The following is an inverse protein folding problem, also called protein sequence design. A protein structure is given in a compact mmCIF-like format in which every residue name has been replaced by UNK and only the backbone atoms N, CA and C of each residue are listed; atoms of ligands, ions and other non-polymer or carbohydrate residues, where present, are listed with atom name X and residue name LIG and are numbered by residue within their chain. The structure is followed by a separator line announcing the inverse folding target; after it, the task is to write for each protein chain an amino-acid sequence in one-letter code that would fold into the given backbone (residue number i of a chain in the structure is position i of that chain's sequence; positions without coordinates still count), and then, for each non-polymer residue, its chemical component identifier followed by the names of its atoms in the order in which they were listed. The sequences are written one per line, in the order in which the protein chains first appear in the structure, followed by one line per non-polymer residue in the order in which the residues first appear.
data_IF_656952248304
#
_entry.id   IF_656952248304
#
_cell.length_a   1.000
_cell.length_b   1.000
_cell.length_c   1.000
_cell.angle_alpha   90.00
_cell.angle_beta   90.00
_cell.angle_gamma   90.00
#
_symmetry.space_group_name_H-M   'P 1'
#
loop_
_entity.id
_entity.type
_entity.pdbx_description
1 polymer ?
#
# COMPACT_ATOMS: atom_id res chain seq x y z
N UNK A 1 39.99 -31.45 37.72
CA UNK A 1 38.72 -31.72 38.16
C UNK A 1 38.08 -30.67 37.03
N UNK A 2 37.29 -30.28 36.15
CA UNK A 2 36.33 -29.27 35.68
C UNK A 2 37.21 -28.08 35.63
N UNK A 3 37.35 -27.57 33.94
CA UNK A 3 37.27 -25.98 33.81
C UNK A 3 36.33 -25.60 33.59
N UNK A 4 35.10 -24.48 33.86
CA UNK A 4 34.04 -23.90 33.31
C UNK A 4 34.64 -22.49 33.59
N UNK A 5 34.45 -21.72 32.20
CA UNK A 5 33.73 -21.91 30.95
C UNK A 5 32.74 -20.49 31.55
N UNK A 6 33.72 -19.01 31.08
CA UNK A 6 33.09 -18.22 29.70
C UNK A 6 31.59 -18.14 30.33
N UNK A 7 31.44 -17.01 31.08
CA UNK A 7 29.92 -16.71 30.98
C UNK A 7 29.65 -15.26 30.39
N UNK A 8 29.44 -14.78 28.86
CA UNK A 8 28.48 -14.70 28.24
C UNK A 8 28.66 -12.98 28.56
N UNK A 9 29.46 -11.75 28.42
CA UNK A 9 28.65 -10.43 27.87
C UNK A 9 27.29 -10.96 27.66
N UNK A 10 26.54 -9.71 27.79
CA UNK A 10 25.95 -8.75 26.67
C UNK A 10 24.28 -9.34 26.33
N UNK A 11 23.79 -9.08 26.99
CA UNK A 11 22.30 -9.10 26.20
C UNK A 11 21.16 -8.07 26.66
N UNK A 12 21.85 -6.98 26.59
CA UNK A 12 21.15 -5.35 25.89
C UNK A 12 20.67 -5.35 24.73
N UNK A 13 19.55 -5.77 24.57
CA UNK A 13 19.16 -5.78 23.33
C UNK A 13 18.51 -4.38 23.41
N UNK A 14 19.17 -3.54 22.41
CA UNK A 14 18.73 -2.35 22.07
C UNK A 14 18.25 -2.80 20.87
N UNK A 15 16.92 -2.36 20.30
CA UNK A 15 16.44 -2.55 18.76
C UNK A 15 17.15 -1.59 18.25
N UNK A 16 17.93 -2.09 17.33
CA UNK A 16 18.40 -1.44 16.54
C UNK A 16 17.68 -1.32 15.15
N UNK A 17 16.99 0.29 15.15
CA UNK A 17 16.04 0.82 14.03
C UNK A 17 16.86 -0.25 13.36
N UNK A 18 16.16 -0.99 12.60
CA UNK A 18 15.96 -1.51 11.20
C UNK A 18 15.87 -0.72 9.95
N UNK A 19 16.27 -0.34 8.98
CA UNK A 19 15.81 0.53 8.39
C UNK A 19 14.85 0.11 7.76
N UNK A 20 13.69 0.89 7.40
CA UNK A 20 12.14 0.69 6.84
C UNK A 20 12.62 -0.56 5.91
N UNK A 21 13.49 -0.04 4.55
CA UNK A 21 13.48 -1.46 3.82
C UNK A 21 14.30 -2.58 4.13
N UNK A 22 14.91 -2.78 5.44
CA UNK A 22 14.92 -3.80 5.84
C UNK A 22 13.92 -4.67 6.85
N UNK A 23 12.89 -3.90 7.24
CA UNK A 23 12.03 -4.61 7.63
C UNK A 23 11.26 -5.16 6.49
N UNK A 24 10.81 -4.37 5.41
CA UNK A 24 10.04 -4.59 4.06
C UNK A 24 10.75 -6.00 3.75
N UNK A 25 11.96 -6.28 3.07
CA UNK A 25 12.82 -7.12 2.64
C UNK A 25 12.66 -8.14 3.39
N UNK A 26 12.64 -8.12 5.14
CA UNK A 26 12.51 -9.82 5.74
C UNK A 26 10.83 -9.80 5.67
N UNK A 27 9.79 -9.23 5.53
CA UNK A 27 8.31 -9.44 5.56
C UNK A 27 8.23 -10.31 3.73
N UNK A 28 8.74 -9.94 3.08
CA UNK A 28 8.62 -10.15 2.11
C UNK A 28 8.96 -11.57 1.62
N UNK A 29 10.81 -11.82 2.36
CA UNK A 29 11.02 -13.07 2.68
C UNK A 29 10.46 -14.06 3.34
N UNK A 30 9.87 -14.42 4.65
CA UNK A 30 8.94 -14.47 5.64
C UNK A 30 7.45 -14.97 4.72
N UNK A 31 6.88 -13.84 4.09
CA UNK A 31 5.74 -14.09 3.19
C UNK A 31 5.90 -15.31 2.41
N UNK A 32 7.15 -15.49 1.52
CA UNK A 32 7.58 -16.46 -0.08
C UNK A 32 8.15 -17.93 1.36
N UNK A 33 8.37 -17.72 2.63
CA UNK A 33 8.58 -19.05 3.16
C UNK A 33 7.37 -19.19 3.83
N UNK A 34 6.17 -18.94 4.53
CA UNK A 34 5.30 -19.16 5.46
C UNK A 34 4.21 -19.52 4.21
N UNK A 35 4.30 -19.40 3.06
CA UNK A 35 3.17 -19.41 2.08
C UNK A 35 3.77 -21.02 0.88
N UNK A 36 5.05 -21.43 1.15
CA UNK A 36 5.35 -22.58 0.68
C UNK A 36 5.29 -23.55 1.77
N UNK A 37 5.34 -23.58 2.78
CA UNK A 37 4.84 -25.00 4.17
C UNK A 37 3.83 -25.28 4.02
N UNK A 38 2.53 -23.85 4.43
CA UNK A 38 1.39 -23.94 3.44
C UNK A 38 0.77 -24.89 2.52
N UNK A 39 1.56 -24.80 1.41
CA UNK A 39 1.49 -25.14 -0.05
C UNK A 39 1.07 -27.39 0.27
N UNK A 40 1.58 -27.75 1.08
CA UNK A 40 0.76 -28.89 1.17
C UNK A 40 -0.77 -29.00 1.72
N UNK A 41 -1.05 -29.39 0.97
CA UNK A 41 -3.29 -29.82 0.80
C UNK A 41 -2.98 -30.90 1.42
N UNK A 42 -3.49 -30.58 2.62
CA UNK A 42 -3.73 -31.96 3.27
C UNK A 42 -5.14 -33.02 3.04
N UNK A 43 -4.31 -34.02 2.43
CA UNK A 43 -5.62 -34.53 1.57
C UNK A 43 -7.09 -34.96 1.89
N UNK A 44 -7.75 -34.46 3.54
CA UNK A 44 -8.51 -34.52 3.95
C UNK A 44 -9.31 -33.18 3.39
N UNK A 45 -8.54 -32.05 3.26
CA UNK A 45 -9.10 -30.51 3.01
C UNK A 45 -9.74 -31.05 1.09
N UNK A 46 -8.84 -31.16 0.36
CA UNK A 46 -9.46 -31.26 -0.73
C UNK A 46 -10.29 -32.52 -1.11
N UNK A 47 -10.74 -33.55 -0.48
CA UNK A 47 -12.23 -34.28 -0.26
C UNK A 47 -12.96 -33.43 0.32
N UNK A 48 -12.70 -32.74 1.44
CA UNK A 48 -14.12 -31.89 1.65
C UNK A 48 -14.31 -30.90 0.87
N UNK A 49 -13.01 -30.65 0.16
CA UNK A 49 -13.95 -29.42 -1.05
C UNK A 49 -14.32 -29.75 -2.48
N UNK A 50 -13.95 -30.92 -2.64
CA UNK A 50 -14.95 -31.74 -3.77
C UNK A 50 -16.72 -32.25 -3.43
N UNK A 51 -16.46 -32.71 -2.04
CA UNK A 51 -17.78 -32.41 -1.54
C UNK A 51 -18.74 -31.42 -1.60
N UNK A 52 -17.69 -30.18 -0.95
CA UNK A 52 -18.66 -29.14 -0.39
C UNK A 52 -17.28 -27.62 -0.93
N UNK A 53 -17.97 -27.51 -2.52
CA UNK A 53 -17.33 -26.50 -3.22
C UNK A 53 -17.04 -25.22 -1.76
N UNK A 54 -18.10 -24.42 -0.86
CA UNK A 54 -18.41 -23.66 -0.26
C UNK A 54 -16.98 -23.87 1.04
N UNK A 55 -16.67 -24.42 1.13
CA UNK A 55 -15.84 -24.84 2.84
C UNK A 55 -14.60 -24.33 1.94
N UNK A 56 -13.83 -24.71 1.27
CA UNK A 56 -12.25 -24.20 0.31
C UNK A 56 -12.15 -22.92 1.14
N UNK A 57 -13.17 -21.84 0.54
CA UNK A 57 -12.59 -20.42 1.47
C UNK A 57 -12.71 -20.58 2.99
N UNK A 58 -13.11 -21.87 3.48
CA UNK A 58 -12.92 -21.52 5.09
C UNK A 58 -11.33 -23.09 5.62
N UNK A 59 -11.50 -23.59 4.77
CA UNK A 59 -10.39 -24.95 5.15
C UNK A 59 -8.98 -24.48 4.54
N UNK A 60 -9.12 -23.34 3.76
CA UNK A 60 -7.81 -23.14 2.97
C UNK A 60 -7.33 -24.41 2.26
N UNK A 61 -7.91 -24.91 1.31
CA UNK A 61 -7.89 -25.58 0.06
C UNK A 61 -7.52 -24.99 -0.62
N UNK A 62 -6.86 -25.27 -1.63
CA UNK A 62 -6.14 -25.04 -3.03
C UNK A 62 -6.77 -23.85 -3.44
N UNK A 63 -6.82 -22.83 -2.78
CA UNK A 63 -7.55 -21.55 -4.04
C UNK A 63 -6.17 -21.36 -5.17
N UNK A 64 -7.44 -22.07 -6.14
CA UNK A 64 -7.03 -20.99 -7.49
C UNK A 64 -6.58 -19.89 -7.31
N UNK A 65 -5.23 -19.46 -7.99
CA UNK A 65 -5.10 -18.69 -7.85
C UNK A 65 -5.99 -17.89 -8.70
N UNK A 66 -6.84 -17.10 -8.43
CA UNK A 66 -7.48 -15.44 -9.16
C UNK A 66 -6.47 -14.85 -9.60
N UNK A 67 -5.92 -14.60 -10.88
CA UNK A 67 -5.36 -13.95 -11.67
C UNK A 67 -5.23 -12.57 -10.40
N UNK A 68 -4.46 -12.32 -9.69
CA UNK A 68 -4.11 -11.60 -8.65
C UNK A 68 -4.83 -10.18 -9.19
N UNK A 69 -6.08 -9.71 -8.64
CA UNK A 69 -7.05 -9.10 -9.11
C UNK A 69 -6.11 -7.78 -9.24
N UNK A 70 -5.49 -7.09 -9.91
CA UNK A 70 -4.81 -5.85 -10.16
C UNK A 70 -5.10 -5.40 -9.04
N UNK A 71 -4.51 -4.40 -7.43
CA UNK A 71 -5.11 -4.25 -6.95
C UNK A 71 -5.81 -3.05 -7.21
N UNK A 72 -6.94 -2.88 -6.66
CA UNK A 72 -7.77 -1.35 -7.76
C UNK A 72 -6.62 -0.34 -7.72
N UNK A 73 -6.69 0.15 -8.78
CA UNK A 73 -5.41 1.21 -8.79
C UNK A 73 -6.09 2.60 -7.64
N UNK A 74 -5.14 3.60 -6.75
CA UNK A 74 -5.54 4.04 -5.94
C UNK A 74 -6.46 5.14 -7.15
N UNK A 75 -7.72 5.60 -6.76
CA UNK A 75 -7.98 6.48 -7.74
C UNK A 75 -7.26 7.68 -7.54
N UNK A 76 -7.52 8.31 -9.08
CA UNK A 76 -6.26 9.14 -9.27
C UNK A 76 -6.79 10.39 -8.55
N UNK A 77 -5.89 11.67 -8.92
CA UNK A 77 -6.19 13.21 -8.29
C UNK A 77 -7.55 13.56 -8.83
N UNK A 78 -8.21 14.29 -7.92
CA UNK A 78 -9.28 14.58 -8.69
C UNK A 78 -9.51 14.95 -10.28
N UNK A 79 -10.53 15.24 -10.59
CA UNK A 79 -10.50 16.14 -12.43
C UNK A 79 -10.10 17.56 -11.91
N UNK A 80 -9.79 18.43 -12.27
CA UNK A 80 -9.47 19.86 -12.72
C UNK A 80 -11.19 20.21 -12.59
N UNK A 81 -11.43 21.56 -12.28
CA UNK A 81 -12.47 22.10 -12.27
C UNK A 81 -12.77 22.51 -14.09
N UNK A 82 -13.89 22.51 -14.91
CA UNK A 82 -14.22 22.36 -16.18
C UNK A 82 -14.06 24.16 -16.42
N UNK A 83 -14.13 25.02 -15.62
CA UNK A 83 -14.09 26.61 -15.90
C UNK A 83 -12.69 26.60 -15.04
N UNK A 84 -11.70 26.08 -14.94
CA UNK A 84 -10.11 26.30 -14.76
C UNK A 84 -9.56 27.68 -14.86
N UNK A 85 -9.31 27.31 -16.31
CA UNK A 85 -8.92 28.72 -17.36
C UNK A 85 -9.59 29.81 -16.76
N UNK A 86 -11.16 30.14 -16.50
CA UNK A 86 -11.37 31.40 -16.26
C UNK A 86 -11.26 32.11 -15.10
N UNK A 87 -10.75 30.65 -14.26
CA UNK A 87 -10.19 31.29 -12.80
C UNK A 87 -8.60 31.55 -12.91
N UNK A 88 -7.69 30.88 -13.55
CA UNK A 88 -6.33 31.55 -14.18
C UNK A 88 -6.25 32.62 -14.81
N UNK A 89 -7.33 33.28 -15.40
CA UNK A 89 -7.80 34.30 -16.25
C UNK A 89 -8.13 35.22 -15.44
N UNK A 90 -8.89 35.29 -14.54
CA UNK A 90 -9.21 36.30 -13.21
C UNK A 90 -7.72 36.43 -12.61
N UNK A 91 -7.39 35.69 -12.17
CA UNK A 91 -5.94 35.68 -11.47
C UNK A 91 -4.68 36.88 -11.85
N UNK A 92 -4.82 36.08 -13.24
CA UNK A 92 -3.95 36.51 -14.48
C UNK A 92 -4.15 38.27 -14.39
N UNK A 93 -5.63 38.47 -14.91
CA UNK A 93 -5.91 40.15 -14.66
C UNK A 93 -5.92 40.87 -13.82
N UNK A 94 -6.29 39.92 -12.40
CA UNK A 94 -6.09 40.58 -11.18
C UNK A 94 -4.20 41.13 -10.89
N UNK A 95 -3.32 40.19 -10.99
CA UNK A 95 -1.83 40.72 -11.08
C UNK A 95 -1.32 41.71 -11.67
N UNK A 96 -2.01 41.64 -13.52
CA UNK A 96 -1.89 42.71 -14.10
C UNK A 96 -2.19 43.73 -13.74
N UNK A 97 -3.25 44.50 -13.37
CA UNK A 97 -3.42 45.29 -13.03
C UNK A 97 -2.92 45.95 -11.34
N UNK A 98 -1.61 46.75 -11.43
CA UNK A 98 -1.22 47.50 -9.68
C UNK A 98 -2.22 48.25 -9.62
N UNK A 99 -3.73 48.17 -9.77
CA UNK A 99 -4.25 49.39 -9.06
C UNK A 99 -4.71 49.33 -8.08
N UNK A 100 -4.28 49.74 -6.97
CA UNK A 100 -4.47 49.86 -5.53
C UNK A 100 -5.61 50.13 -4.98
N UNK A 101 -6.60 49.59 -6.38
CA UNK A 101 -8.08 50.11 -5.31
C UNK A 101 -9.19 49.24 -6.09
N UNK A 102 -8.45 48.05 -6.57
CA UNK A 102 -9.16 46.62 -6.53
C UNK A 102 -10.17 46.25 -7.39
N UNK A 103 -10.98 47.25 -8.19
CA UNK A 103 -11.99 47.59 -8.96
C UNK A 103 -11.93 46.91 -10.14
N UNK A 104 -12.64 46.02 -10.38
CA UNK A 104 -12.57 44.93 -11.63
C UNK A 104 -13.00 45.73 -12.83
N UNK A 105 -12.29 45.92 -13.89
CA UNK A 105 -12.85 46.85 -14.70
C UNK A 105 -13.55 45.52 -15.87
N UNK A 106 -14.44 45.56 -15.23
CA UNK A 106 -15.26 45.05 -16.57
C UNK A 106 -15.46 45.47 -18.14
N UNK A 107 -14.70 45.04 -18.92
CA UNK A 107 -14.95 45.73 -20.51
C UNK A 107 -16.12 44.75 -20.87
N UNK A 108 -17.44 45.73 -20.53
CA UNK A 108 -18.61 45.41 -21.46
C UNK A 108 -18.24 45.23 -22.77
N UNK A 109 -18.21 44.29 -23.44
CA UNK A 109 -18.69 44.67 -25.10
C UNK A 109 -20.09 44.98 -25.47
N UNK A 110 -20.49 45.47 -25.95
CA UNK A 110 -21.30 46.21 -26.74
C UNK A 110 -21.36 45.70 -28.17
#
# INVERSE_FOLDING_TARGET
MASEADNRQSRSQEPQEQCFKEQLDRAAIESRQGSRERQKPNPIIDKITEYIPAAAKILGGPQQQQPAEAAPKPPGPPERPDHDHKIEDFVRDQHRSKNDKGLLVTSGND
#
